data_IF_327948712491
#
_entry.id   IF_327948712491
#
_cell.length_a   1.000
_cell.length_b   1.000
_cell.length_c   1.000
_cell.angle_alpha   90.00
_cell.angle_beta   90.00
_cell.angle_gamma   90.00
#
_symmetry.space_group_name_H-M   'P 1'
#
loop_
_entity.id
_entity.type
_entity.pdbx_description
1 polymer ?
#
# COMPACT_ATOMS: atom_id res chain seq x y z
N UNK A 1 27.04 7.19 -4.15
CA UNK A 1 25.63 7.51 -3.05
C UNK A 1 24.47 6.24 -4.26
N UNK A 2 24.31 5.42 -3.27
CA UNK A 2 23.12 4.34 -4.08
C UNK A 2 21.92 4.94 -4.32
N UNK A 3 21.57 5.65 -5.97
CA UNK A 3 20.41 5.93 -6.03
C UNK A 3 19.36 4.91 -5.56
N UNK A 4 18.24 5.91 -4.92
CA UNK A 4 16.97 5.51 -4.61
C UNK A 4 16.42 4.58 -5.72
N UNK A 5 16.51 3.50 -6.09
CA UNK A 5 15.89 2.84 -7.07
C UNK A 5 14.10 2.57 -7.70
N UNK A 6 13.28 3.47 -6.29
CA UNK A 6 12.72 3.75 -7.02
C UNK A 6 11.93 5.31 -6.41
N UNK A 7 12.70 6.01 -7.22
CA UNK A 7 12.78 7.88 -7.02
C UNK A 7 12.11 8.09 -8.31
N UNK A 8 12.50 7.53 -9.49
CA UNK A 8 11.70 7.72 -10.92
C UNK A 8 10.10 7.70 -10.55
N UNK A 9 10.04 6.50 -10.32
CA UNK A 9 8.39 6.31 -9.90
C UNK A 9 7.47 6.74 -8.81
N UNK A 10 8.45 6.90 -8.15
CA UNK A 10 7.75 8.08 -7.26
C UNK A 10 7.34 9.24 -7.65
N UNK A 11 8.58 9.91 -8.22
CA UNK A 11 8.19 11.56 -9.16
C UNK A 11 6.81 11.24 -10.22
N UNK A 12 7.07 10.05 -10.89
CA UNK A 12 5.96 9.92 -11.70
C UNK A 12 4.38 10.03 -11.13
N UNK A 13 4.31 9.15 -10.46
CA UNK A 13 3.36 9.14 -9.28
C UNK A 13 2.59 10.39 -8.73
N UNK A 14 3.43 11.09 -8.04
CA UNK A 14 3.47 12.18 -7.72
C UNK A 14 2.93 13.49 -8.76
N UNK A 15 3.51 13.66 -9.85
CA UNK A 15 3.04 14.27 -10.69
C UNK A 15 1.76 13.83 -11.09
N UNK A 16 1.39 12.48 -11.51
CA UNK A 16 0.03 12.18 -12.22
C UNK A 16 -0.98 12.19 -11.44
N UNK A 17 -0.80 12.20 -9.69
CA UNK A 17 -1.66 12.22 -8.93
C UNK A 17 -1.69 13.77 -8.85
N UNK A 18 -0.98 14.82 -8.83
CA UNK A 18 -1.14 16.33 -8.52
C UNK A 18 -1.85 16.57 -10.04
N UNK A 19 -1.87 15.81 -11.07
CA UNK A 19 -2.41 16.70 -12.29
C UNK A 19 -4.45 16.08 -12.08
N UNK A 20 -4.61 15.08 -11.61
CA UNK A 20 -5.31 14.14 -11.69
C UNK A 20 -6.30 14.71 -10.19
N UNK A 21 -6.08 15.39 -9.54
CA UNK A 21 -6.70 15.90 -8.54
C UNK A 21 -6.78 17.05 -8.36
N UNK A 22 -5.53 18.11 -9.39
CA UNK A 22 -6.84 19.43 -9.53
C UNK A 22 -7.40 19.43 -10.64
N UNK A 23 -7.21 18.65 -11.70
CA UNK A 23 -8.47 18.49 -12.54
C UNK A 23 -9.93 17.82 -11.56
N UNK A 24 -9.42 16.95 -11.15
CA UNK A 24 -11.10 16.16 -10.37
C UNK A 24 -11.57 17.09 -9.35
N UNK A 25 -11.00 18.16 -8.85
CA UNK A 25 -11.45 18.83 -7.61
C UNK A 25 -11.66 20.05 -7.67
N UNK A 26 -12.08 20.69 -7.57
CA UNK A 26 -12.31 22.42 -7.47
C UNK A 26 -11.67 23.16 -6.29
N UNK A 27 -11.63 24.51 -6.40
CA UNK A 27 -10.78 24.99 -5.10
C UNK A 27 -12.07 24.94 -3.51
N UNK A 28 -12.91 23.95 -3.74
CA UNK A 28 -13.81 23.65 -2.43
C UNK A 28 -13.23 23.06 -1.56
N UNK A 29 -13.86 23.07 -0.29
CA UNK A 29 -13.12 22.70 1.12
C UNK A 29 -12.78 21.04 0.65
N UNK A 30 -13.55 20.35 -0.03
CA UNK A 30 -13.59 18.89 -0.44
C UNK A 30 -12.17 18.63 -0.89
N UNK A 31 -12.28 19.50 -1.80
CA UNK A 31 -11.22 19.75 -3.29
C UNK A 31 -9.92 19.71 -2.69
N UNK A 32 -9.46 20.71 -1.27
CA UNK A 32 -8.39 21.14 -0.58
C UNK A 32 -8.11 20.03 0.58
N UNK A 33 -9.08 19.15 0.58
CA UNK A 33 -9.20 17.53 1.41
C UNK A 33 -8.10 16.90 1.36
N UNK A 34 -9.03 16.32 -0.21
CA UNK A 34 -8.39 15.69 -1.02
C UNK A 34 -6.88 15.51 -1.23
N UNK A 35 -7.04 16.65 -1.85
CA UNK A 35 -5.01 16.96 -2.28
C UNK A 35 -4.37 16.42 -0.99
N UNK A 36 -4.86 17.22 0.00
CA UNK A 36 -3.50 17.61 1.34
C UNK A 36 -3.56 16.15 1.63
N UNK A 37 -4.74 15.02 1.94
CA UNK A 37 -4.81 13.71 2.25
C UNK A 37 -3.09 12.75 1.52
N UNK A 38 -3.46 13.49 0.23
CA UNK A 38 -2.85 12.36 -1.13
C UNK A 38 -1.58 12.99 -1.51
N UNK A 39 -1.11 14.34 -1.75
CA UNK A 39 -0.67 15.15 -2.06
C UNK A 39 0.25 15.16 -0.82
N UNK A 40 1.41 14.79 -0.17
CA UNK A 40 2.16 15.38 1.23
C UNK A 40 3.33 14.34 1.63
N UNK A 41 3.65 13.40 0.43
CA UNK A 41 4.62 12.68 0.21
C UNK A 41 4.39 11.25 0.90
N UNK A 42 5.21 10.66 0.80
CA UNK A 42 5.27 8.68 1.72
C UNK A 42 6.06 7.89 0.55
N UNK A 43 6.38 7.09 1.10
CA UNK A 43 6.80 5.41 0.42
C UNK A 43 6.36 5.44 -1.21
N UNK A 44 5.47 5.67 -1.53
CA UNK A 44 4.66 5.16 -2.70
C UNK A 44 4.82 3.85 -3.19
N UNK A 45 4.86 2.97 -2.40
CA UNK A 45 5.14 1.63 -2.85
C UNK A 45 4.40 0.64 -3.48
N UNK A 46 3.12 0.61 -3.36
CA UNK A 46 2.22 0.54 -4.11
C UNK A 46 2.03 0.99 -5.76
N UNK A 47 2.36 2.35 -5.55
CA UNK A 47 2.12 2.56 -7.02
C UNK A 47 3.96 2.58 -7.47
N UNK A 48 4.86 2.23 -7.04
CA UNK A 48 5.85 2.12 -7.61
C UNK A 48 6.11 0.31 -7.73
N UNK A 49 5.31 -0.36 -7.29
CA UNK A 49 5.34 -1.91 -7.15
C UNK A 49 4.28 -1.95 -8.79
N UNK A 50 3.33 -1.15 -9.17
CA UNK A 50 2.37 -1.61 -10.34
C UNK A 50 3.31 -1.02 -11.64
N UNK A 51 4.02 -0.19 -11.54
CA UNK A 51 5.06 0.29 -12.60
C UNK A 51 6.42 -0.95 -12.30
N UNK A 52 6.92 -1.59 -11.94
CA UNK A 52 7.80 -2.62 -11.51
C UNK A 52 7.55 -3.50 -11.89
N UNK A 53 6.44 -3.79 -12.13
CA UNK A 53 5.19 -5.03 -12.38
C UNK A 53 4.97 -5.06 -13.94
N UNK A 54 4.44 -3.90 -14.43
CA UNK A 54 4.06 -3.23 -15.54
C UNK A 54 5.52 -3.35 -16.71
N UNK A 55 6.77 -3.15 -15.80
CA UNK A 55 7.87 -3.42 -16.80
C UNK A 55 8.79 -4.83 -17.07
N UNK A 56 8.66 -5.27 -16.07
CA UNK A 56 8.69 -6.93 -15.54
C UNK A 56 8.36 -7.76 -16.42
N UNK A 57 6.81 -7.78 -17.30
CA UNK A 57 6.14 -7.79 -18.15
C UNK A 57 6.37 -6.98 -19.21
N UNK A 58 6.96 -6.39 -19.79
CA UNK A 58 7.47 -5.42 -20.67
C UNK A 58 6.14 -4.31 -21.30
N UNK A 59 5.92 -4.08 -20.26
CA UNK A 59 4.71 -3.25 -20.79
C UNK A 59 5.42 -1.27 -20.23
N UNK A 60 4.83 -0.38 -21.29
CA UNK A 60 5.16 1.02 -20.66
C UNK A 60 4.79 1.32 -19.50
N UNK A 61 4.83 2.03 -18.87
CA UNK A 61 5.15 2.96 -17.54
C UNK A 61 3.49 3.63 -17.65
N UNK A 62 3.09 4.23 -19.21
CA UNK A 62 2.24 4.33 -19.13
C UNK A 62 0.88 4.07 -19.11
N UNK A 63 0.84 2.24 -19.57
CA UNK A 63 -0.29 1.43 -19.09
C UNK A 63 -0.39 1.06 -17.47
N UNK A 64 0.39 1.19 -16.49
CA UNK A 64 0.52 1.11 -15.30
C UNK A 64 -0.26 2.38 -14.66
N UNK A 65 -0.37 3.72 -15.27
CA UNK A 65 -0.40 5.41 -14.73
C UNK A 65 -1.98 5.04 -14.46
N UNK A 66 -2.83 4.18 -14.15
CA UNK A 66 -4.08 4.50 -13.83
C UNK A 66 -4.26 3.43 -12.80
N UNK A 67 -3.56 2.60 -12.75
CA UNK A 67 -3.82 1.42 -12.46
C UNK A 67 -2.69 2.23 -10.35
N UNK A 68 -1.49 2.58 -10.93
CA UNK A 68 -0.55 3.20 -9.86
C UNK A 68 -1.41 4.54 -8.88
N UNK A 69 -2.15 5.25 -9.56
CA UNK A 69 -2.75 6.13 -9.01
C UNK A 69 -4.12 5.63 -8.38
N UNK A 70 -4.84 4.73 -8.67
CA UNK A 70 -5.94 3.99 -7.82
C UNK A 70 -5.64 3.21 -7.01
N UNK A 71 -4.74 2.70 -6.78
CA UNK A 71 -3.92 2.26 -5.65
C UNK A 71 -3.79 2.99 -4.51
N UNK A 72 -2.95 4.28 -5.21
CA UNK A 72 -2.66 5.71 -4.21
C UNK A 72 -3.77 5.97 -3.27
N UNK A 73 -4.92 5.97 -4.58
CA UNK A 73 -6.30 7.02 -3.95
C UNK A 73 -6.98 6.02 -2.74
N UNK A 74 -6.94 4.83 -2.80
CA UNK A 74 -7.22 3.96 -2.33
C UNK A 74 -6.64 4.05 -1.04
N UNK A 75 -5.55 4.23 -0.74
CA UNK A 75 -4.59 3.69 0.17
C UNK A 75 -4.81 5.16 0.84
N UNK A 76 -4.76 6.50 0.52
CA UNK A 76 -4.97 7.76 0.99
C UNK A 76 -6.53 7.78 1.62
N UNK A 77 -7.67 7.26 1.00
CA UNK A 77 -8.76 7.73 1.81
C UNK A 77 -8.58 6.44 2.68
N UNK A 78 -8.15 5.49 2.85
CA UNK A 78 -7.84 4.17 4.26
C UNK A 78 -7.12 4.96 5.09
N UNK A 79 -6.35 5.52 4.91
CA UNK A 79 -5.57 6.35 5.82
C UNK A 79 -6.13 7.59 6.64
N UNK A 80 -7.40 8.19 6.16
CA UNK A 80 -8.21 9.34 5.99
C UNK A 80 -8.84 9.04 7.28
N UNK A 81 -10.14 7.77 7.06
CA UNK A 81 -10.99 7.32 7.75
C UNK A 81 -10.12 6.44 9.00
N UNK A 82 -9.05 5.97 8.78
CA UNK A 82 -8.19 4.52 10.10
C UNK A 82 -7.82 6.47 10.83
N UNK A 83 -7.57 8.04 10.76
CA UNK A 83 -7.17 8.64 11.51
C UNK A 83 -8.52 9.43 12.40
N UNK A 84 -9.41 8.71 11.83
CA UNK A 84 -10.77 9.61 12.55
C UNK A 84 -11.25 8.97 13.98
N UNK A 85 -11.32 9.91 15.13
CA UNK A 85 -11.91 9.58 16.42
C UNK A 85 -12.66 8.46 16.78
N UNK A 86 -13.30 7.84 16.10
CA UNK A 86 -14.26 6.60 15.92
C UNK A 86 -13.20 5.16 15.88
N UNK A 87 -11.71 5.25 15.04
CA UNK A 87 -10.70 4.32 14.42
C UNK A 87 -9.30 4.42 15.20
N UNK A 88 -8.21 4.92 14.71
CA UNK A 88 -7.07 4.92 15.65
C UNK A 88 -7.21 6.40 16.37
N UNK A 89 -8.26 7.75 16.04
CA UNK A 89 -8.01 8.70 16.81
C UNK A 89 -6.78 9.38 16.19
N UNK A 90 -5.51 9.10 15.87
CA UNK A 90 -4.24 9.90 15.26
C UNK A 90 -4.62 11.26 14.76
N UNK A 91 -4.14 12.10 15.83
CA UNK A 91 -4.00 13.41 15.71
C UNK A 91 -2.79 14.25 14.42
N UNK A 92 -1.90 12.92 14.24
CA UNK A 92 -0.64 13.43 12.99
C UNK A 92 -0.55 12.41 12.18
N UNK A 93 -0.67 12.67 11.27
CA UNK A 93 -0.22 11.84 9.75
C UNK A 93 1.36 12.50 8.84
N UNK A 94 2.29 11.33 9.18
CA UNK A 94 3.45 11.33 7.82
C UNK A 94 3.89 13.32 8.23
N UNK A 95 3.85 13.69 9.96
CA UNK A 95 4.23 14.51 10.63
C UNK A 95 3.47 16.08 10.46
N UNK A 96 2.31 15.52 10.08
CA UNK A 96 1.50 17.11 9.44
C UNK A 96 0.31 16.70 10.49
N UNK A 97 -0.97 17.25 10.84
CA UNK A 97 -2.04 17.01 11.17
C UNK A 97 -2.97 16.03 10.27
N UNK A 98 -3.61 15.11 11.15
CA UNK A 98 -4.28 14.38 10.19
C UNK A 98 -5.31 15.43 9.56
N UNK A 99 -6.13 14.59 8.52
CA UNK A 99 -7.45 15.27 8.06
C UNK A 99 -8.26 15.80 8.52
N UNK A 100 -9.07 15.09 9.64
CA UNK A 100 -10.07 15.20 10.18
C UNK A 100 -9.44 16.69 11.16
N UNK A 101 -8.17 16.59 11.52
CA UNK A 101 -7.77 18.02 12.46
C UNK A 101 -7.39 19.22 11.59
N UNK A 102 -7.34 19.22 10.60
CA UNK A 102 -7.30 19.93 9.59
C UNK A 102 -8.08 20.68 8.74
N UNK A 103 -9.54 19.52 8.90
CA UNK A 103 -10.42 20.03 8.09
C UNK A 103 -11.98 19.62 8.17
N UNK A 104 -11.52 19.24 9.52
CA UNK A 104 -12.70 18.56 10.07
C UNK A 104 -13.18 16.95 10.19
N UNK A 105 -14.10 16.42 10.87
CA UNK A 105 -14.79 15.00 10.23
C UNK A 105 -15.16 14.87 9.34
N UNK A 106 -16.30 15.84 9.60
CA UNK A 106 -17.30 15.18 8.14
C UNK A 106 -16.54 15.84 6.84
N UNK A 107 -15.64 16.90 6.81
CA UNK A 107 -14.72 16.75 5.51
C UNK A 107 -13.72 15.50 5.22
N UNK A 108 -13.13 14.88 6.51
CA UNK A 108 -12.05 13.97 6.22
C UNK A 108 -13.36 12.29 5.99
N UNK A 109 -14.66 12.17 6.48
CA UNK A 109 -15.55 11.99 5.76
C UNK A 109 -15.70 11.33 4.49
N UNK A 110 -15.86 12.42 3.97
CA UNK A 110 -16.26 13.22 2.77
C UNK A 110 -15.05 12.87 1.70
N UNK A 111 -13.87 13.55 1.72
CA UNK A 111 -12.91 13.81 1.32
C UNK A 111 -12.28 11.63 0.82
N UNK A 112 -12.44 10.83 1.59
CA UNK A 112 -12.26 9.75 1.78
C UNK A 112 -13.15 9.21 0.48
N UNK A 113 -14.55 9.08 1.15
CA UNK A 113 -15.54 8.71 -0.75
C UNK A 113 -15.58 9.18 -1.45
N UNK A 114 -14.76 10.39 -1.43
CA UNK A 114 -14.55 10.82 -3.10
C UNK A 114 -13.26 10.13 -3.55
N UNK A 115 -12.84 10.05 -2.66
CA UNK A 115 -11.04 9.55 -3.10
C UNK A 115 -11.69 7.94 -3.47
N UNK A 116 -12.40 7.07 -3.10
CA UNK A 116 -12.71 5.94 -2.95
C UNK A 116 -13.07 6.01 -4.58
N UNK A 117 -14.36 6.46 -4.52
CA UNK A 117 -15.04 6.77 -6.14
C UNK A 117 -14.35 6.72 -6.90
N UNK A 118 -13.15 8.38 -6.93
CA UNK A 118 -12.40 8.05 -7.73
C UNK A 118 -11.03 7.05 -7.94
N UNK A 119 -10.67 6.31 -7.07
CA UNK A 119 -9.81 5.38 -7.75
C UNK A 119 -10.66 4.62 -8.95
N UNK A 120 -11.86 4.21 -8.51
CA UNK A 120 -12.35 3.22 -9.81
C UNK A 120 -12.62 4.55 -11.08
N UNK A 121 -12.73 5.48 -10.99
CA UNK A 121 -12.89 6.58 -12.10
C UNK A 121 -12.07 6.28 -12.76
N UNK A 122 -10.44 6.69 -12.70
CA UNK A 122 -9.50 6.87 -13.37
C UNK A 122 -9.49 5.29 -13.80
N UNK A 123 -9.52 4.39 -13.61
CA UNK A 123 -9.11 3.32 -13.80
C UNK A 123 -10.22 2.99 -15.07
N UNK A 124 -11.63 3.52 -15.06
CA UNK A 124 -12.76 3.54 -16.01
C UNK A 124 -12.26 4.22 -17.14
N UNK A 125 -11.94 5.67 -17.21
CA UNK A 125 -11.79 6.58 -17.75
C UNK A 125 -10.59 6.73 -18.54
N UNK A 126 -9.54 5.08 -18.34
CA UNK A 126 -8.47 5.17 -18.89
C UNK A 126 -8.21 4.78 -20.37
N UNK A 127 -8.39 5.63 -21.35
CA UNK A 127 -8.49 5.60 -23.05
C UNK A 127 -7.75 4.52 -23.56
N UNK A 128 -6.48 4.30 -23.02
CA UNK A 128 -5.50 2.95 -23.25
C UNK A 128 -5.74 1.41 -22.85
N UNK A 129 -6.85 1.65 -21.87
CA UNK A 129 -6.85 -0.21 -21.48
C UNK A 129 -7.86 -0.36 -22.40
N UNK A 130 -8.03 -1.92 -22.73
CA UNK A 130 -9.45 -2.55 -23.33
C UNK A 130 -10.09 -2.57 -22.25
N UNK A 131 -12.14 -2.80 -22.89
CA UNK A 131 -12.93 -2.90 -21.41
C UNK A 131 -12.59 -3.82 -20.76
N UNK A 132 -12.07 -5.00 -21.24
CA UNK A 132 -12.16 -6.39 -20.31
C UNK A 132 -10.71 -5.81 -19.33
N UNK A 133 -9.66 -5.55 -19.78
CA UNK A 133 -8.79 -4.93 -18.90
C UNK A 133 -9.04 -4.32 -17.57
N UNK A 134 -9.97 -3.01 -17.91
CA UNK A 134 -10.85 -2.07 -17.17
C UNK A 134 -11.87 -3.16 -16.29
N UNK A 135 -12.49 -4.02 -17.02
CA UNK A 135 -13.48 -4.50 -15.49
C UNK A 135 -12.84 -5.77 -14.63
N UNK A 136 -11.48 -6.18 -15.31
CA UNK A 136 -10.56 -7.22 -14.88
C UNK A 136 -9.92 -6.20 -13.39
N UNK A 137 -9.22 -5.48 -13.58
CA UNK A 137 -8.50 -4.26 -12.77
C UNK A 137 -9.71 -3.58 -11.77
N UNK A 138 -11.15 -3.50 -12.00
CA UNK A 138 -11.86 -2.49 -11.27
C UNK A 138 -12.32 -4.01 -10.37
N UNK A 139 -12.53 -4.96 -11.31
CA UNK A 139 -13.03 -5.61 -9.86
C UNK A 139 -12.07 -6.74 -8.78
N UNK A 140 -10.49 -6.70 -9.97
CA UNK A 140 -9.77 -7.32 -8.59
C UNK A 140 -9.15 -5.86 -7.47
N UNK A 141 -9.40 -4.90 -7.43
CA UNK A 141 -9.81 -3.11 -7.07
C UNK A 141 -10.63 -3.58 -5.85
N UNK A 142 -11.32 -3.39 -6.09
CA UNK A 142 -12.72 -4.03 -5.22
C UNK A 142 -12.61 -4.53 -3.99
N UNK A 143 -12.14 -6.00 -4.92
CA UNK A 143 -11.79 -7.14 -3.90
C UNK A 143 -11.41 -6.99 -2.70
N UNK A 144 -9.56 -6.58 -3.48
CA UNK A 144 -8.69 -5.75 -2.77
C UNK A 144 -8.40 -5.17 -1.44
N UNK A 145 -9.76 -3.92 -1.92
CA UNK A 145 -10.01 -3.12 -0.90
C UNK A 145 -11.25 -2.88 0.49
N UNK A 146 -12.20 -3.86 -0.31
CA UNK A 146 -13.53 -4.46 0.54
C UNK A 146 -13.50 -5.15 1.59
N UNK A 147 -14.73 -5.59 1.72
CA UNK A 147 -14.82 -6.83 3.01
C UNK A 147 -13.74 -7.98 2.88
N UNK A 148 -13.19 -8.42 1.90
CA UNK A 148 -12.20 -9.50 1.68
C UNK A 148 -10.80 -9.03 1.97
N UNK A 149 -10.70 -7.91 1.55
CA UNK A 149 -9.62 -7.35 1.62
C UNK A 149 -8.71 -6.18 2.92
N UNK A 150 -8.54 -5.08 2.42
CA UNK A 150 -8.33 -4.30 3.09
C UNK A 150 -9.01 -3.94 4.52
N UNK A 151 -10.31 -3.73 4.12
CA UNK A 151 -11.00 -3.02 4.92
C UNK A 151 -11.66 -4.27 5.80
N UNK A 152 -12.15 -5.39 5.56
CA UNK A 152 -12.24 -6.29 5.83
C UNK A 152 -11.22 -6.96 7.24
N UNK A 153 -9.60 -6.74 6.73
CA UNK A 153 -8.54 -6.60 7.58
C UNK A 153 -8.54 -5.46 8.36
N UNK A 154 -8.98 -4.61 8.18
CA UNK A 154 -9.39 -3.18 9.42
C UNK A 154 -10.22 -3.64 10.51
N UNK A 155 -11.15 -4.30 9.96
CA UNK A 155 -12.09 -4.60 10.76
C UNK A 155 -11.92 -5.66 12.04
N UNK A 156 -10.92 -6.87 11.40
CA UNK A 156 -10.41 -7.45 12.15
C UNK A 156 -9.43 -7.03 13.42
N UNK A 157 -8.76 -6.23 12.78
CA UNK A 157 -7.44 -5.11 13.15
C UNK A 157 -8.00 -4.95 14.75
N UNK A 158 -9.13 -4.09 14.36
CA UNK A 158 -10.03 -3.40 15.48
C UNK A 158 -10.31 -4.32 16.51
N UNK A 159 -11.19 -5.31 15.77
CA UNK A 159 -11.56 -6.08 16.98
C UNK A 159 -11.04 -6.80 17.81
N UNK A 160 -9.16 -6.77 17.59
CA UNK A 160 -8.70 -7.75 17.81
C UNK A 160 -7.47 -6.57 19.28
N UNK A 161 -7.82 -5.78 19.33
CA UNK A 161 -6.93 -3.95 20.44
C UNK A 161 -7.38 -5.44 21.68
N UNK A 162 -6.23 -5.20 22.26
CA UNK A 162 -6.21 -5.12 23.78
C UNK A 162 -6.07 -6.83 23.49
N UNK A 163 -5.86 -7.50 22.79
CA UNK A 163 -5.70 -9.10 22.54
C UNK A 163 -4.54 -9.81 22.15
N UNK A 164 -4.00 -10.69 22.93
CA UNK A 164 -3.09 -11.90 22.60
C UNK A 164 -3.06 -12.60 21.23
N UNK A 165 -2.54 -12.08 19.64
CA UNK A 165 -3.09 -13.41 19.13
C UNK A 165 -2.32 -13.97 18.93
N UNK A 166 -2.48 -15.51 17.98
CA UNK A 166 -1.66 -16.54 17.42
C UNK A 166 -1.30 -15.63 15.88
N UNK A 167 0.30 -16.18 16.56
CA UNK A 167 0.72 -15.60 14.57
C UNK A 167 0.60 -15.66 13.54
N UNK A 168 -0.94 -16.81 13.44
CA UNK A 168 -1.28 -17.09 12.11
C UNK A 168 -2.41 -16.41 11.84
N UNK A 169 -3.33 -15.75 13.07
CA UNK A 169 -3.81 -14.95 13.15
C UNK A 169 -4.02 -13.42 12.72
N UNK A 170 -2.57 -12.76 13.57
CA UNK A 170 -1.80 -11.66 13.00
C UNK A 170 -1.46 -11.42 12.01
N UNK A 171 -0.67 -12.86 11.07
CA UNK A 171 -0.25 -12.87 9.73
C UNK A 171 -1.76 -12.84 9.11
N UNK A 172 -3.22 -12.77 9.44
CA UNK A 172 -4.02 -12.92 8.48
C UNK A 172 -4.62 -11.73 8.07
N UNK A 173 -4.29 -10.73 9.56
CA UNK A 173 -4.80 -9.54 9.71
C UNK A 173 -4.32 -8.46 8.68
N UNK A 174 -2.57 -9.03 8.74
CA UNK A 174 -1.77 -8.31 8.13
C UNK A 174 -1.77 -8.70 6.10
N UNK A 175 -2.04 -9.52 5.98
CA UNK A 175 -2.32 -10.11 4.65
C UNK A 175 -3.48 -9.24 3.98
N UNK A 176 -4.68 -8.92 5.14
CA UNK A 176 -6.00 -8.55 4.35
C UNK A 176 -5.60 -6.97 4.76
N UNK A 177 -5.05 -6.29 5.76
CA UNK A 177 -5.09 -4.87 5.83
C UNK A 177 -4.05 -3.91 5.17
N UNK A 178 -2.88 -4.70 5.24
CA UNK A 178 -1.61 -4.56 4.31
C UNK A 178 -1.44 -5.28 2.67
N UNK A 179 -1.16 -6.18 3.25
CA UNK A 179 -0.87 -7.32 1.95
C UNK A 179 -1.88 -7.60 0.42
N UNK A 180 -3.31 -7.18 0.93
CA UNK A 180 -4.36 -6.94 0.21
C UNK A 180 -3.60 -6.01 -1.37
N UNK A 181 -3.72 -4.85 -1.08
CA UNK A 181 -3.81 -3.47 -1.79
C UNK A 181 -2.12 -3.92 -2.42
N UNK A 182 -1.11 -4.04 -1.44
CA UNK A 182 0.46 -4.66 -2.34
C UNK A 182 -0.02 -6.10 -3.38
N UNK A 183 -0.15 -6.87 -3.21
CA UNK A 183 -1.04 -8.14 -3.72
C UNK A 183 -1.46 -7.58 -5.28
N UNK A 184 -2.56 -6.83 -5.10
CA UNK A 184 -3.12 -5.86 -5.65
C UNK A 184 -2.22 -5.43 -7.11
N UNK A 185 -1.69 -4.42 -6.28
CA UNK A 185 -0.33 -3.79 -7.10
C UNK A 185 0.58 -4.69 -7.94
N UNK A 186 0.95 -5.28 -7.46
CA UNK A 186 1.78 -6.65 -8.03
C UNK A 186 1.18 -7.16 -9.01
N UNK A 187 -0.05 -7.80 -8.86
CA UNK A 187 -0.58 -8.57 -10.17
C UNK A 187 -1.31 -7.82 -10.85
N UNK A 188 -1.20 -6.21 -11.17
CA UNK A 188 -2.11 -5.48 -11.60
C UNK A 188 -1.79 -5.71 -13.53
N UNK A 189 -0.63 -5.47 -13.81
CA UNK A 189 0.11 -5.81 -14.89
C UNK A 189 -0.36 -6.78 -15.72
N UNK A 190 -0.80 -7.94 -15.25
CA UNK A 190 -1.07 -9.38 -15.66
C UNK A 190 -2.81 -9.07 -16.41
N UNK A 191 -3.25 -8.05 -15.95
CA UNK A 191 -4.34 -7.81 -16.27
C UNK A 191 -4.99 -7.44 -18.35
N UNK A 192 -3.39 -6.81 -18.62
CA UNK A 192 -3.59 -6.53 -19.81
C UNK A 192 -3.29 -7.97 -20.87
N UNK A 193 -3.95 -7.47 -22.07
CA UNK A 193 -3.83 -8.60 -23.22
C UNK A 193 -2.72 -8.71 -23.53
N UNK A 194 -2.72 -10.39 -24.13
CA UNK A 194 -1.29 -11.41 -23.83
C UNK A 194 -0.50 -11.33 -22.69
N UNK A 195 -1.16 -11.09 -21.88
CA UNK A 195 -0.26 -11.69 -20.76
C UNK A 195 -0.72 -13.03 -20.04
N UNK A 196 0.39 -13.60 -19.45
CA UNK A 196 0.26 -15.33 -19.31
C UNK A 196 -0.40 -15.18 -18.09
N UNK A 197 -1.94 -16.24 -17.74
CA UNK A 197 -2.02 -16.25 -16.41
C UNK A 197 -1.50 -16.58 -15.51
N UNK A 198 -0.12 -17.61 -15.78
CA UNK A 198 0.86 -17.60 -14.93
C UNK A 198 1.79 -16.77 -14.21
N UNK A 199 1.77 -15.90 -15.42
CA UNK A 199 2.52 -14.17 -14.93
C UNK A 199 1.99 -13.25 -13.68
N UNK A 200 0.47 -13.33 -13.88
CA UNK A 200 -0.36 -12.90 -13.05
C UNK A 200 0.18 -13.27 -11.82
N UNK A 201 -0.35 -14.60 -11.64
CA UNK A 201 -0.27 -15.66 -10.50
C UNK A 201 1.38 -15.55 -9.60
N UNK A 202 2.06 -15.15 -10.36
CA UNK A 202 3.55 -15.03 -9.66
C UNK A 202 3.72 -14.11 -9.35
N UNK A 203 3.05 -12.74 -9.78
CA UNK A 203 3.07 -11.12 -9.15
C UNK A 203 2.51 -11.38 -8.27
N UNK A 204 0.83 -12.03 -8.01
CA UNK A 204 0.01 -11.76 -7.13
C UNK A 204 1.03 -12.53 -5.77
N UNK A 205 1.79 -13.84 -5.79
CA UNK A 205 2.36 -14.99 -4.90
C UNK A 205 3.34 -13.79 -4.03
N UNK A 206 4.13 -12.88 -5.04
CA UNK A 206 5.16 -11.98 -4.91
C UNK A 206 4.53 -10.98 -4.01
N UNK A 207 3.40 -10.06 -4.69
CA UNK A 207 3.07 -9.52 -3.80
C UNK A 207 2.16 -9.52 -2.38
N UNK A 208 1.87 -11.00 -2.52
CA UNK A 208 1.56 -11.61 -0.93
C UNK A 208 2.56 -11.59 0.11
N UNK A 209 3.74 -12.33 -0.34
CA UNK A 209 4.90 -12.30 0.15
C UNK A 209 5.42 -10.73 0.97
N UNK A 210 5.68 -10.38 -0.33
CA UNK A 210 6.30 -8.33 -0.09
C UNK A 210 5.78 -7.81 1.19
N UNK A 211 3.78 -7.98 1.13
CA UNK A 211 3.25 -7.77 1.62
C UNK A 211 3.56 -7.61 3.29
N UNK A 212 3.04 -9.17 3.50
CA UNK A 212 3.61 -9.51 4.91
C UNK A 212 5.24 -9.08 5.30
N UNK A 213 6.34 -9.58 4.77
CA UNK A 213 7.68 -8.65 4.84
C UNK A 213 7.54 -7.29 5.01
N UNK A 214 6.68 -6.66 4.54
CA UNK A 214 6.48 -4.88 4.56
C UNK A 214 5.80 -4.77 6.11
N UNK A 215 4.85 -5.69 6.22
CA UNK A 215 4.34 -5.71 7.96
C UNK A 215 5.62 -5.96 9.20
N UNK A 216 6.25 -7.09 8.63
CA UNK A 216 6.70 -7.93 9.80
C UNK A 216 8.44 -6.58 10.06
N UNK A 217 8.64 -5.93 9.06
CA UNK A 217 9.70 -5.05 8.64
C UNK A 217 9.18 -3.48 9.53
N UNK A 218 7.70 -3.33 9.56
CA UNK A 218 7.13 -2.23 10.42
C UNK A 218 7.06 -2.65 11.58
N UNK A 219 7.02 -3.78 12.09
CA UNK A 219 7.04 -3.96 13.40
C UNK A 219 8.30 -4.05 14.09
N UNK A 220 8.98 -4.56 13.38
CA UNK A 220 10.49 -4.50 13.88
C UNK A 220 11.19 -3.23 14.09
N UNK A 221 10.57 -1.97 13.32
CA UNK A 221 11.67 -0.51 13.14
C UNK A 221 10.41 0.05 14.42
N UNK A 222 9.28 -0.30 14.56
CA UNK A 222 8.71 0.19 15.82
C UNK A 222 9.23 0.04 17.27
N UNK A 223 9.72 -0.85 17.08
CA UNK A 223 10.37 -1.80 18.33
C UNK A 223 12.03 -0.98 18.28
N UNK A 224 12.60 -0.78 16.98
CA UNK A 224 14.27 -0.50 17.47
C UNK A 224 14.90 0.55 16.78
N UNK A 225 13.45 1.69 16.19
CA UNK A 225 14.05 2.68 15.31
C UNK A 225 13.80 3.83 16.55
N UNK A 226 14.02 5.13 16.46
CA UNK A 226 14.27 6.23 17.03
C UNK A 226 12.68 7.42 16.49
N UNK A 227 12.12 7.72 17.49
CA UNK A 227 10.85 8.08 17.14
C UNK A 227 11.42 9.66 15.88
N UNK A 228 12.60 10.15 16.10
CA UNK A 228 12.70 11.28 14.87
C UNK A 228 13.02 10.20 13.51
N UNK A 229 13.13 9.46 13.64
CA UNK A 229 13.28 7.94 12.56
C UNK A 229 11.99 7.62 12.03
N UNK A 230 11.15 7.20 12.89
CA UNK A 230 9.85 7.12 12.57
C UNK A 230 9.22 7.99 12.08
N UNK A 231 8.64 8.99 12.34
CA UNK A 231 7.97 10.52 12.34
C UNK A 231 6.73 10.08 13.18
N UNK A 232 6.74 9.06 13.41
CA UNK A 232 5.41 8.47 14.44
C UNK A 232 5.95 8.35 16.29
N UNK A 233 5.54 8.50 17.48
CA UNK A 233 6.20 7.82 18.32
C UNK A 233 6.82 6.55 18.80
N UNK A 234 7.53 6.15 19.31
CA UNK A 234 8.41 4.90 19.12
C UNK A 234 7.57 4.34 20.18
N UNK A 235 7.45 2.81 19.45
CA UNK A 235 7.04 1.95 20.66
C UNK A 235 5.07 2.19 20.57
N UNK A 236 4.54 3.42 19.42
CA UNK A 236 3.33 3.41 19.64
C UNK A 236 2.55 1.65 19.67
N UNK A 237 2.72 0.93 19.09
CA UNK A 237 2.28 -0.27 18.80
C UNK A 237 2.29 -0.97 20.40
N UNK A 238 3.20 -0.81 21.22
CA UNK A 238 3.14 -0.76 22.10
C UNK A 238 1.96 -0.55 23.54
N UNK A 239 2.29 1.19 23.04
CA UNK A 239 1.31 1.87 24.05
C UNK A 239 -0.25 1.56 23.56
N UNK A 240 -0.30 1.42 22.47
CA UNK A 240 -1.73 0.99 21.84
C UNK A 240 -2.05 -0.73 22.50
N UNK A 241 -1.06 -1.89 23.06
CA UNK A 241 -1.41 -2.98 23.17
C UNK A 241 -1.76 -4.05 22.16
N UNK A 242 -1.29 -3.51 20.86
CA UNK A 242 -1.41 -4.26 19.74
C UNK A 242 -0.67 -5.78 19.87
N UNK A 243 -1.06 -6.72 19.05
CA UNK A 243 -0.04 -7.92 18.80
C UNK A 243 1.06 -7.74 17.42
N UNK A 244 2.21 -7.64 17.62
CA UNK A 244 2.89 -7.15 16.74
C UNK A 244 3.84 -9.09 16.54
N UNK A 245 4.56 -9.41 15.39
CA UNK A 245 5.63 -9.89 15.32
C UNK A 245 7.04 -9.77 16.36
N UNK A 246 6.81 -8.84 16.86
CA UNK A 246 8.26 -8.77 17.66
C UNK A 246 7.78 -9.35 18.68
N UNK A 247 6.35 -9.07 19.48
CA UNK A 247 5.39 -9.42 20.37
C UNK A 247 5.39 -10.86 20.80
N UNK A 248 4.62 -11.46 19.76
CA UNK A 248 4.81 -12.76 19.08
C UNK A 248 6.00 -13.62 18.99
N UNK A 249 7.17 -13.14 18.40
CA UNK A 249 8.15 -13.99 18.05
C UNK A 249 9.34 -13.47 18.63
N UNK A 250 9.34 -12.62 19.22
CA UNK A 250 11.18 -11.90 20.15
C UNK A 250 11.08 -11.15 19.13
N UNK A 251 12.26 -10.30 18.77
CA UNK A 251 12.51 -9.74 17.68
C UNK A 251 13.39 -10.53 16.74
N UNK A 252 14.48 -11.63 17.26
CA UNK A 252 14.96 -12.57 16.49
C UNK A 252 14.81 -13.46 15.80
N UNK A 253 13.19 -13.37 16.11
CA UNK A 253 12.21 -14.12 15.76
C UNK A 253 11.50 -13.80 14.21
N UNK A 254 11.38 -12.47 14.36
CA UNK A 254 10.54 -11.97 13.73
C UNK A 254 11.55 -11.40 12.19
N UNK A 255 12.94 -10.77 12.86
CA UNK A 255 14.10 -10.75 11.93
C UNK A 255 14.02 -11.91 10.88
N UNK A 256 13.96 -13.11 11.74
CA UNK A 256 14.11 -14.53 11.05
C UNK A 256 12.98 -14.48 10.30
N UNK A 257 12.19 -14.78 10.39
CA UNK A 257 10.46 -14.63 9.54
C UNK A 257 11.03 -13.47 8.65
N UNK A 258 11.18 -12.23 8.63
CA UNK A 258 11.79 -11.15 7.71
C UNK A 258 12.29 -11.99 6.33
N UNK A 259 13.38 -12.97 7.06
CA UNK A 259 14.63 -13.03 6.04
C UNK A 259 13.88 -13.98 5.05
N UNK A 260 13.29 -14.62 5.62
CA UNK A 260 12.33 -16.29 4.67
C UNK A 260 11.38 -15.70 4.19
N UNK A 261 10.21 -14.50 4.28
CA UNK A 261 9.45 -14.08 3.44
C UNK A 261 10.21 -13.18 2.28
N UNK A 262 11.83 -12.41 2.26
CA UNK A 262 12.16 -11.91 1.82
C UNK A 262 12.90 -13.40 0.83
N UNK A 263 13.17 -14.08 1.28
CA UNK A 263 13.98 -14.84 0.33
C UNK A 263 12.79 -15.69 -0.71
N UNK A 264 11.85 -16.37 -0.26
CA UNK A 264 10.63 -17.22 -0.60
C UNK A 264 10.05 -15.92 -1.88
N UNK A 265 10.19 -14.67 -1.62
CA UNK A 265 9.51 -13.13 -2.19
C UNK A 265 10.72 -13.79 -3.72
N UNK A 266 11.77 -13.47 -3.13
CA UNK A 266 12.74 -13.45 -4.54
C UNK A 266 12.71 -14.46 -5.05
N UNK A 267 12.51 -15.95 -4.61
CA UNK A 267 12.57 -16.93 -5.13
C UNK A 267 11.38 -17.48 -6.33
N UNK A 268 10.08 -16.77 -5.82
CA UNK A 268 9.54 -16.93 -6.35
C UNK A 268 9.02 -15.91 -7.27
N UNK A 269 9.79 -15.26 -7.44
CA UNK A 269 10.35 -14.08 -8.71
C UNK A 269 11.07 -14.85 -9.94
N UNK A 270 12.56 -15.43 -9.43
CA UNK A 270 13.37 -16.32 -10.14
C UNK A 270 12.39 -17.47 -10.96
N UNK A 271 11.74 -17.90 -10.01
CA UNK A 271 11.03 -19.45 -10.63
C UNK A 271 10.08 -18.97 -12.22
N UNK A 272 9.61 -17.86 -11.76
CA UNK A 272 8.62 -17.31 -13.01
C UNK A 272 9.42 -16.46 -14.34
N UNK A 273 10.78 -16.34 -13.70
CA UNK A 273 11.75 -15.34 -15.04
C UNK A 273 10.90 -13.60 -14.72
N UNK A 274 10.25 -13.53 -13.80
CA UNK A 274 9.66 -12.06 -13.48
C UNK A 274 10.94 -11.61 -13.01
N UNK A 275 12.19 -12.04 -12.60
CA UNK A 275 13.31 -11.41 -11.62
C UNK A 275 14.18 -10.27 -12.20
N UNK A 276 13.32 -9.03 -12.57
CA UNK A 276 13.66 -8.01 -12.77
C UNK A 276 15.04 -7.51 -11.89
N UNK A 277 16.34 -6.78 -12.33
CA UNK A 277 16.88 -5.83 -11.63
C UNK A 277 16.06 -4.64 -10.91
N UNK A 278 14.70 -4.47 -10.99
CA UNK A 278 14.41 -3.32 -10.60
C UNK A 278 13.28 -4.04 -9.53
N UNK A 279 13.19 -4.97 -9.57
CA UNK A 279 11.95 -5.95 -8.69
C UNK A 279 12.71 -6.37 -7.27
N UNK A 280 14.31 -6.83 -7.50
CA UNK A 280 15.21 -7.66 -6.65
C UNK A 280 15.79 -6.27 -6.24
N UNK A 281 15.98 -5.00 -6.72
CA UNK A 281 16.08 -3.72 -5.93
C UNK A 281 15.01 -2.91 -5.10
N UNK A 282 13.60 -3.50 -4.99
CA UNK A 282 12.45 -3.15 -4.40
C UNK A 282 12.78 -4.13 -2.97
N UNK A 283 13.21 -5.38 -3.52
CA UNK A 283 13.24 -6.36 -2.13
C UNK A 283 14.44 -5.77 -0.86
N UNK A 284 15.04 -5.26 -1.78
CA UNK A 284 16.86 -4.94 -1.08
C UNK A 284 16.20 -3.55 -0.55
N UNK A 285 15.79 -2.93 -1.07
CA UNK A 285 15.60 -1.65 -0.30
C UNK A 285 14.15 -1.33 0.91
N UNK A 286 13.14 -2.71 0.58
CA UNK A 286 12.43 -3.17 1.53
C UNK A 286 13.11 -3.40 3.04
N UNK A 287 13.83 -4.35 2.51
CA UNK A 287 15.43 -5.18 3.69
C UNK A 287 15.87 -3.69 4.33
N UNK A 288 16.57 -2.72 3.62
CA UNK A 288 17.51 -1.87 4.01
C UNK A 288 16.97 -0.62 4.62
N UNK A 289 15.29 -0.43 4.38
CA UNK A 289 14.85 0.50 5.26
C UNK A 289 15.15 1.23 6.29
N UNK A 290 14.68 2.01 6.93
CA UNK A 290 15.08 2.32 8.76
C UNK A 290 14.25 3.28 8.82
N UNK A 291 13.16 3.63 8.22
CA UNK A 291 11.76 4.42 8.59
C UNK A 291 10.43 3.80 7.86
#
# INVERSE_FOLDING_TARGET
>A
MTTDPLSQYRDRIETKLSNLLTSASDASSLGKAMRYACLGGGKRLRACLAYLSAEALGLSLDDADSTAMAVELIHGYSLIHDDLPSMDDDALRRGKPSTHIAFGEAEAILAGDALQALAFQVIADDVRLSAETKVGLIAALSRAAGAKGMVGGQALDMMSEHQTLEIHVLAKIHSLKTGALISFAAASAGFHPDRNASDSKALKQFGEKLGLAFQVQDDILDETSSTETLGKQQGSDKAQAKSTFVSALGLDGAQNQLANLIADATDSLKQSGLATPNLIGLIAWLRQRNY
#
